data_IF_381786706314
#
_entry.id   IF_381786706314
#
_cell.length_a   1.000
_cell.length_b   1.000
_cell.length_c   1.000
_cell.angle_alpha   90.00
_cell.angle_beta   90.00
_cell.angle_gamma   90.00
#
_symmetry.space_group_name_H-M   'P 1'
#
loop_
_entity.id
_entity.type
_entity.pdbx_description
1 polymer ?
#
# COMPACT_ATOMS: atom_id res chain seq x y z
N UNK A 1 -16.52 0.83 11.51
CA UNK A 1 -17.44 0.31 10.89
C UNK A 1 -17.70 -1.17 10.43
N UNK A 2 -18.84 -1.98 10.29
CA UNK A 2 -18.54 -3.14 9.82
C UNK A 2 -19.64 -3.09 8.75
N UNK A 3 -19.39 -3.84 7.69
CA UNK A 3 -20.04 -4.55 6.43
C UNK A 3 -20.34 -5.67 6.35
N UNK A 4 -21.46 -6.27 5.53
CA UNK A 4 -21.82 -7.69 4.85
C UNK A 4 -20.67 -8.13 3.63
N UNK A 5 -20.16 -8.87 3.78
CA UNK A 5 -19.30 -9.89 2.78
C UNK A 5 -19.48 -9.64 1.85
N UNK A 6 -20.92 -9.28 1.47
CA UNK A 6 -21.68 -9.23 -0.36
C UNK A 6 -21.59 -7.76 -0.72
N UNK A 7 -21.32 -7.16 0.36
CA UNK A 7 -21.19 -5.38 0.07
C UNK A 7 -19.34 -5.27 -0.51
N UNK A 8 -18.74 -5.97 -0.59
CA UNK A 8 -17.10 -6.20 -0.69
C UNK A 8 -16.98 -6.44 -2.48
N UNK A 9 -16.52 -5.74 -3.29
CA UNK A 9 -16.93 -6.02 -4.69
C UNK A 9 -15.77 -5.78 -5.42
N UNK A 10 -14.97 -6.23 -5.13
CA UNK A 10 -13.41 -6.02 -6.05
C UNK A 10 -13.48 -5.94 -7.58
N UNK A 11 -12.96 -5.08 -8.22
CA UNK A 11 -13.25 -5.40 -9.84
C UNK A 11 -11.67 -6.12 -10.09
N UNK A 12 -12.29 -7.21 -10.82
CA UNK A 12 -10.68 -8.33 -11.44
C UNK A 12 -9.97 -7.46 -12.17
N UNK A 13 -8.57 -7.86 -11.85
CA UNK A 13 -7.34 -7.38 -12.34
C UNK A 13 -7.06 -5.77 -12.35
N UNK A 14 -7.82 -5.03 -11.36
CA UNK A 14 -7.62 -3.63 -11.49
C UNK A 14 -7.39 -3.81 -9.69
N UNK A 15 -6.52 -2.47 -9.34
CA UNK A 15 -6.67 -2.09 -7.81
C UNK A 15 -7.66 -0.90 -7.68
N UNK A 16 -9.05 -1.52 -7.83
CA UNK A 16 -10.26 -1.06 -7.87
C UNK A 16 -11.18 -1.58 -7.21
N UNK A 17 -11.83 -1.16 -5.78
CA UNK A 17 -12.96 -2.05 -4.89
C UNK A 17 -13.92 -1.06 -4.51
N UNK A 18 -15.30 -1.66 -4.15
CA UNK A 18 -16.51 -1.01 -3.45
C UNK A 18 -16.25 -1.67 -2.30
N UNK A 19 -16.95 -1.15 -1.32
CA UNK A 19 -17.22 -1.22 0.15
C UNK A 19 -18.41 -0.93 0.48
N UNK A 20 -19.93 -1.41 0.53
CA UNK A 20 -21.12 -0.55 0.26
C UNK A 20 -20.55 0.57 -1.23
N UNK A 21 -20.68 1.91 -0.33
CA UNK A 21 -20.98 3.21 -1.30
C UNK A 21 -19.64 3.72 -1.00
N UNK A 22 -18.63 2.97 -0.39
CA UNK A 22 -17.63 3.37 -0.33
C UNK A 22 -16.31 3.11 -1.74
N UNK A 23 -15.88 3.78 -1.73
CA UNK A 23 -14.92 3.27 -3.55
C UNK A 23 -13.44 3.86 -2.80
N UNK A 24 -12.14 2.79 -3.02
CA UNK A 24 -10.64 2.69 -3.35
C UNK A 24 -10.23 2.20 -4.37
N UNK A 25 -9.33 3.18 -5.11
CA UNK A 25 -8.77 2.68 -6.56
C UNK A 25 -7.48 3.23 -6.20
N UNK A 26 -6.55 3.14 -7.29
CA UNK A 26 -5.09 3.89 -7.48
C UNK A 26 -5.10 5.18 -7.92
N UNK A 27 -6.37 5.93 -7.61
CA UNK A 27 -6.41 7.18 -8.10
C UNK A 27 -7.32 7.92 -7.54
N UNK A 28 -8.11 7.57 -6.54
CA UNK A 28 -8.95 8.18 -5.33
C UNK A 28 -9.40 7.18 -4.08
N UNK A 29 -9.37 7.99 -3.09
CA UNK A 29 -11.01 7.08 -2.38
C UNK A 29 -12.47 8.01 -2.66
N UNK A 30 -13.21 7.54 -2.84
CA UNK A 30 -14.49 7.78 -2.28
C UNK A 30 -15.37 7.51 -1.06
N UNK A 31 -15.16 8.25 0.34
CA UNK A 31 -16.12 7.57 1.60
C UNK A 31 -17.33 8.31 1.62
N UNK A 32 -18.15 7.26 2.10
CA UNK A 32 -19.65 7.01 2.40
C UNK A 32 -20.42 7.21 3.73
N UNK A 33 -19.27 7.59 5.11
CA UNK A 33 -19.75 6.80 6.24
C UNK A 33 -20.51 7.74 6.79
N UNK A 34 -21.41 7.06 8.21
CA UNK A 34 -21.81 8.11 8.79
C UNK A 34 -21.59 9.57 9.42
N UNK A 35 -20.04 8.93 9.77
CA UNK A 35 -19.55 10.26 10.21
C UNK A 35 -17.78 10.66 9.22
N UNK A 36 -17.56 9.58 8.41
CA UNK A 36 -16.49 10.57 7.64
C UNK A 36 -17.08 10.04 6.06
N UNK A 37 -17.37 11.41 5.79
CA UNK A 37 -17.47 11.46 3.90
C UNK A 37 -16.30 12.34 2.76
N UNK A 38 -16.35 12.02 2.21
CA UNK A 38 -15.22 12.95 0.86
C UNK A 38 -14.49 12.60 -0.13
N UNK A 39 -14.02 12.85 -0.86
CA UNK A 39 -12.95 12.72 -1.54
C UNK A 39 -11.73 12.86 -1.59
N UNK A 40 -10.53 11.89 -1.97
CA UNK A 40 -8.84 11.85 -1.77
C UNK A 40 -8.78 11.95 -3.40
N UNK A 41 -8.33 12.60 -3.98
CA UNK A 41 -7.78 12.20 -4.90
C UNK A 41 -6.03 12.10 -5.29
N UNK A 42 -5.62 11.13 -5.73
CA UNK A 42 -4.23 10.70 -5.44
C UNK A 42 -3.59 10.94 -7.15
N UNK A 43 -2.20 11.51 -7.12
CA UNK A 43 -1.71 12.17 -8.18
C UNK A 43 -0.26 11.78 -8.55
N UNK A 44 0.40 12.03 -9.22
CA UNK A 44 2.01 11.28 -9.46
C UNK A 44 2.29 10.39 -8.60
N UNK A 45 1.89 9.01 -8.94
CA UNK A 45 2.11 7.92 -8.38
C UNK A 45 3.58 7.87 -8.33
N UNK A 46 4.05 7.26 -7.67
CA UNK A 46 5.53 6.72 -7.91
C UNK A 46 5.37 5.00 -7.71
N UNK A 47 5.54 4.04 -8.48
CA UNK A 47 5.85 2.73 -8.19
C UNK A 47 6.70 2.13 -7.68
N UNK A 48 6.76 1.00 -7.16
CA UNK A 48 7.98 0.14 -7.00
C UNK A 48 8.35 0.13 -8.39
N UNK A 49 9.65 -0.34 -8.24
CA UNK A 49 10.44 -1.36 -9.56
C UNK A 49 9.61 -2.59 -9.82
N UNK A 50 9.69 -2.75 -11.38
CA UNK A 50 8.71 -4.10 -11.47
C UNK A 50 9.58 -4.18 -13.13
N UNK A 51 10.38 -5.32 -12.94
CA UNK A 51 10.54 -5.92 -14.17
C UNK A 51 10.36 -7.18 -14.22
N UNK A 52 10.53 -7.74 -15.46
CA UNK A 52 9.81 -9.03 -15.49
C UNK A 52 10.65 -10.17 -14.68
N UNK A 53 11.87 -10.25 -14.64
CA UNK A 53 12.80 -11.07 -14.03
C UNK A 53 12.16 -11.12 -11.95
N UNK A 54 11.67 -9.54 -11.39
CA UNK A 54 11.80 -9.33 -10.09
C UNK A 54 10.63 -8.40 -9.89
N UNK A 55 9.19 -9.00 -10.28
CA UNK A 55 7.66 -8.26 -10.15
C UNK A 55 7.72 -7.27 -8.89
N UNK A 56 7.53 -6.07 -8.54
CA UNK A 56 7.37 -5.85 -7.93
C UNK A 56 8.63 -5.62 -6.21
N UNK A 57 8.27 -5.66 -4.88
CA UNK A 57 8.68 -5.49 -4.19
C UNK A 57 9.23 -6.86 -3.47
N UNK A 58 8.63 -8.03 -3.83
CA UNK A 58 8.94 -9.94 -3.57
C UNK A 58 9.39 -9.74 -5.00
N UNK A 59 10.44 -9.21 -5.28
CA UNK A 59 11.16 -9.96 -6.89
C UNK A 59 10.10 -11.16 -7.21
N UNK A 60 11.72 -12.01 -7.27
CA UNK A 60 11.07 -13.67 -8.01
C UNK A 60 10.39 -14.45 -7.00
N UNK A 61 10.01 -13.74 -5.69
CA UNK A 61 9.10 -14.73 -4.81
C UNK A 61 7.53 -14.82 -5.02
N UNK A 62 7.85 -13.46 -5.95
CA UNK A 62 6.08 -12.96 -6.73
C UNK A 62 5.40 -14.33 -7.51
N UNK A 63 6.54 -14.89 -7.58
CA UNK A 63 6.60 -16.27 -8.78
C UNK A 63 5.76 -17.68 -7.57
N UNK A 64 5.98 -17.44 -6.65
CA UNK A 64 5.59 -18.90 -5.68
C UNK A 64 4.05 -18.45 -5.26
N UNK A 65 3.38 -19.79 -5.20
CA UNK A 65 2.61 -20.09 -5.21
C UNK A 65 1.52 -20.28 -3.93
N UNK A 66 2.66 -20.48 -3.02
CA UNK A 66 2.43 -21.18 -1.47
C UNK A 66 2.75 -19.54 -0.48
N UNK A 67 2.78 -18.44 -1.01
CA UNK A 67 3.56 -18.21 0.13
C UNK A 67 2.21 -17.87 0.92
N UNK A 68 2.33 -17.36 2.48
CA UNK A 68 1.15 -17.21 3.42
C UNK A 68 0.98 -15.68 2.70
N UNK A 69 1.44 -14.57 2.72
CA UNK A 69 1.24 -13.29 2.39
C UNK A 69 2.19 -13.05 1.18
N UNK A 70 1.51 -12.08 0.48
CA UNK A 70 2.22 -10.96 -0.67
C UNK A 70 2.37 -10.10 -0.58
N UNK A 71 2.90 -9.33 -1.04
CA UNK A 71 3.28 -7.60 -0.36
C UNK A 71 3.43 -6.92 -1.56
N UNK A 72 2.91 -5.85 -2.09
CA UNK A 72 3.01 -5.43 -3.24
C UNK A 72 2.71 -3.41 -2.92
N UNK A 73 3.80 -3.08 -3.26
CA UNK A 73 3.68 -1.13 -3.06
C UNK A 73 3.22 -0.71 -4.42
N UNK A 74 2.20 -0.10 -4.15
CA UNK A 74 1.43 0.29 -5.30
C UNK A 74 2.14 2.02 -5.90
N UNK A 75 2.54 2.41 -4.25
CA UNK A 75 2.98 3.79 -4.92
C UNK A 75 3.98 3.97 -3.46
N UNK A 76 5.00 4.23 -3.55
CA UNK A 76 5.95 5.16 -2.59
C UNK A 76 5.79 6.37 -2.19
N UNK A 77 5.24 7.38 -3.29
CA UNK A 77 4.78 8.57 -2.58
C UNK A 77 3.77 9.25 -3.79
N UNK A 78 2.95 9.86 -3.31
CA UNK A 78 2.03 10.31 -4.29
C UNK A 78 1.32 11.55 -3.44
N UNK A 79 1.20 12.83 -4.41
CA UNK A 79 0.01 13.70 -3.86
C UNK A 79 -1.11 13.13 -3.78
N UNK A 80 -1.27 13.81 -2.98
CA UNK A 80 -3.10 13.78 -2.33
C UNK A 80 -3.72 15.53 -2.71
N UNK A 81 -5.02 15.54 -2.82
CA UNK A 81 -5.78 16.25 -3.09
C UNK A 81 -7.02 15.91 -2.45
N UNK A 82 -8.10 17.32 -1.76
CA UNK A 82 -8.96 17.13 -1.73
C UNK A 82 -9.27 16.84 -0.44
N UNK A 83 -10.65 16.47 0.09
CA UNK A 83 -11.32 16.88 1.61
C UNK A 83 -11.80 15.72 2.07
N UNK A 84 -11.99 15.50 3.63
CA UNK A 84 -12.96 14.70 4.56
C UNK A 84 -13.49 16.03 5.06
N UNK A 85 -14.61 15.40 5.28
CA UNK A 85 -15.83 15.78 6.63
C UNK A 85 -15.94 14.72 7.71
N UNK A 86 -14.84 14.69 9.02
CA UNK A 86 -15.18 13.79 9.77
C UNK A 86 -16.39 14.53 11.08
N UNK A 87 -17.26 13.93 11.40
CA UNK A 87 -18.31 14.76 12.51
C UNK A 87 -18.35 16.39 12.52
N UNK A 88 -18.90 16.01 11.18
CA UNK A 88 -19.48 17.58 10.50
C UNK A 88 -18.30 18.34 10.48
N UNK A 89 -17.15 18.23 10.49
CA UNK A 89 -15.41 18.85 10.61
C UNK A 89 -14.75 19.16 9.22
N UNK A 90 -14.37 19.70 8.38
CA UNK A 90 -14.46 19.77 7.37
C UNK A 90 -12.19 19.41 7.39
N UNK A 91 -11.46 18.73 6.60
CA UNK A 91 -10.15 18.37 6.76
C UNK A 91 -9.65 18.43 5.73
N UNK A 92 -8.86 19.51 4.84
CA UNK A 92 -8.55 19.44 3.81
C UNK A 92 -6.98 18.73 3.79
N UNK A 93 -6.88 17.74 2.13
CA UNK A 93 -5.60 16.80 2.29
C UNK A 93 -5.02 17.62 1.31
N UNK A 94 -5.32 18.64 0.57
CA UNK A 94 -4.39 19.20 -0.47
C UNK A 94 -2.81 19.62 0.20
N UNK A 95 -2.16 19.28 -0.82
CA UNK A 95 -0.69 19.20 -1.05
C UNK A 95 -0.02 18.32 0.12
N UNK A 96 -1.22 17.33 0.34
CA UNK A 96 -0.64 16.05 1.22
C UNK A 96 0.28 14.96 0.53
N UNK A 97 1.31 13.90 1.25
CA UNK A 97 1.36 13.02 1.04
C UNK A 97 1.23 11.37 1.18
N UNK A 98 1.12 10.56 0.30
CA UNK A 98 0.29 9.43 0.56
C UNK A 98 1.59 8.48 -0.08
N UNK A 99 0.92 7.10 0.68
CA UNK A 99 1.98 5.54 0.23
C UNK A 99 0.84 4.87 0.05
N UNK A 100 0.57 3.91 -0.63
CA UNK A 100 -0.15 2.65 -1.13
C UNK A 100 0.61 1.27 -1.33
N UNK A 101 -0.07 0.82 -0.31
CA UNK A 101 0.49 -0.83 -0.51
C UNK A 101 -0.56 -1.61 -0.59
N UNK A 102 -0.43 -2.94 -0.64
CA UNK A 102 -1.42 -3.76 -1.10
C UNK A 102 -1.23 -5.00 -0.59
N UNK A 103 -1.23 -5.68 0.76
CA UNK A 103 -0.79 -6.89 0.64
C UNK A 103 -2.14 -8.05 0.89
N UNK A 104 -1.76 -9.24 0.26
CA UNK A 104 -2.71 -10.42 -0.16
C UNK A 104 -2.32 -11.50 0.53
N UNK A 105 -3.27 -12.71 0.59
CA UNK A 105 -2.66 -13.91 0.82
C UNK A 105 -3.86 -14.25 1.85
N UNK A 106 -3.21 -15.48 2.81
CA UNK A 106 -4.16 -16.17 3.91
C UNK A 106 -4.39 -16.33 5.49
N UNK A 107 -2.63 -15.61 5.51
CA UNK A 107 -2.48 -15.28 6.56
C UNK A 107 -1.42 -14.26 6.12
N UNK A 108 -0.78 -13.77 7.91
CA UNK A 108 0.42 -13.14 8.12
C UNK A 108 1.94 -13.58 8.64
N UNK A 109 2.79 -12.97 8.07
CA UNK A 109 3.84 -13.65 9.38
C UNK A 109 3.97 -13.89 10.80
N UNK A 110 4.73 -14.59 11.32
CA UNK A 110 4.43 -15.38 12.84
C UNK A 110 5.01 -13.92 13.86
N UNK A 111 6.11 -13.65 13.14
CA UNK A 111 6.85 -11.91 13.62
C UNK A 111 7.11 -10.93 12.58
N UNK A 112 6.77 -9.56 12.65
CA UNK A 112 7.54 -8.94 11.52
C UNK A 112 7.69 -7.17 12.38
N UNK A 113 8.66 -6.64 11.63
CA UNK A 113 8.42 -5.01 11.66
C UNK A 113 8.12 -4.26 10.30
N UNK A 114 7.18 -3.38 10.56
CA UNK A 114 7.03 -3.18 9.21
C UNK A 114 7.38 -1.14 9.29
N UNK A 115 7.84 -0.52 8.81
CA UNK A 115 8.25 1.04 8.90
C UNK A 115 8.01 1.50 7.51
N UNK A 116 7.22 2.96 7.44
CA UNK A 116 6.94 3.31 6.46
C UNK A 116 6.84 5.18 7.29
N UNK A 117 7.31 5.87 6.09
CA UNK A 117 6.99 7.34 6.19
C UNK A 117 7.23 8.08 5.18
N UNK A 118 6.43 9.14 4.71
CA UNK A 118 6.64 10.17 3.73
C UNK A 118 6.86 11.45 4.61
N UNK A 119 7.38 11.64 5.60
CA UNK A 119 7.42 12.78 6.73
C UNK A 119 8.56 13.31 6.81
N UNK A 120 9.34 13.70 5.71
CA UNK A 120 10.50 14.49 5.94
C UNK A 120 10.76 15.60 5.58
N UNK A 121 12.10 16.57 5.46
CA UNK A 121 12.23 17.70 5.53
C UNK A 121 12.00 17.99 4.14
N UNK A 122 12.01 17.14 3.24
CA UNK A 122 11.84 16.98 2.38
C UNK A 122 10.69 16.26 1.55
N UNK A 123 9.76 16.98 0.67
CA UNK A 123 8.51 16.32 -0.20
C UNK A 123 8.68 15.19 -0.55
N UNK A 124 9.75 15.14 -1.28
CA UNK A 124 10.24 13.99 -2.21
C UNK A 124 11.01 12.86 -1.62
N UNK A 125 11.15 12.46 -0.50
CA UNK A 125 11.46 11.69 -0.01
C UNK A 125 10.60 10.64 0.90
N UNK A 126 10.77 9.47 0.36
CA UNK A 126 9.89 8.73 1.46
C UNK A 126 10.52 7.14 1.33
N UNK A 127 10.64 6.74 2.91
CA UNK A 127 11.34 5.34 3.30
C UNK A 127 10.38 3.73 3.40
N UNK A 128 10.35 3.01 2.95
CA UNK A 128 9.54 1.65 3.23
C UNK A 128 10.37 0.86 4.06
N UNK A 129 10.61 -0.01 4.81
CA UNK A 129 11.03 -1.08 5.09
C UNK A 129 10.41 -2.42 5.89
N UNK A 130 10.55 -3.29 5.76
CA UNK A 130 9.94 -4.80 5.93
C UNK A 130 11.09 -5.88 7.11
N UNK A 131 10.88 -6.33 7.64
CA UNK A 131 11.48 -7.61 8.22
C UNK A 131 10.46 -8.66 8.85
N UNK A 132 10.46 -9.69 8.09
CA UNK A 132 9.88 -10.75 8.69
C UNK A 132 10.42 -12.24 8.55
N UNK A 133 9.53 -12.76 9.63
CA UNK A 133 9.83 -14.41 9.67
C UNK A 133 8.76 -15.35 8.36
N UNK A 134 9.60 -15.19 7.50
CA UNK A 134 9.24 -15.64 6.38
C UNK A 134 8.87 -17.35 6.45
N UNK A 135 7.87 -17.97 6.26
CA UNK A 135 7.93 -19.54 6.52
C UNK A 135 8.08 -20.09 5.40
N UNK A 136 8.80 -21.05 5.37
CA UNK A 136 9.38 -21.66 3.86
C UNK A 136 9.84 -23.14 3.77
N UNK A 137 8.46 -24.38 3.40
CA UNK A 137 8.41 -25.57 3.66
C UNK A 137 8.67 -26.03 5.24
N UNK A 138 9.84 -26.72 5.19
CA UNK A 138 9.99 -27.32 7.34
C UNK A 138 10.42 -26.64 8.07
N UNK A 139 10.95 -24.92 7.35
CA UNK A 139 11.61 -24.25 8.42
C UNK A 139 11.05 -22.91 8.42
N UNK A 140 11.71 -21.67 8.16
CA UNK A 140 11.59 -20.31 8.09
C UNK A 140 12.89 -19.45 7.91
N UNK A 141 12.77 -18.33 7.36
CA UNK A 141 13.95 -17.32 7.48
C UNK A 141 13.44 -16.29 7.54
N UNK A 142 14.69 -15.09 7.50
CA UNK A 142 14.30 -13.67 7.89
C UNK A 142 14.67 -13.00 6.58
N UNK A 143 13.14 -12.51 5.77
CA UNK A 143 13.02 -11.65 4.91
C UNK A 143 13.27 -10.11 4.89
N UNK A 144 14.11 -9.65 4.17
CA UNK A 144 14.47 -8.10 4.68
C UNK A 144 14.04 -7.09 3.38
N UNK A 145 12.70 -6.57 3.59
CA UNK A 145 12.91 -5.50 2.64
C UNK A 145 13.02 -4.21 2.82
N UNK A 146 13.90 -3.20 1.57
CA UNK A 146 14.24 -1.81 2.31
C UNK A 146 13.54 -1.47 0.78
N UNK A 147 13.13 -0.10 0.96
CA UNK A 147 13.49 0.98 -0.37
C UNK A 147 13.27 2.87 0.37
N UNK A 148 13.75 3.35 -0.04
CA UNK A 148 14.22 4.79 -0.27
C UNK A 148 13.99 5.45 -1.13
N UNK A 149 13.13 5.90 -1.13
CA UNK A 149 12.80 7.05 -2.53
C UNK A 149 13.59 8.27 -2.04
N UNK A 150 14.21 9.21 -3.23
CA UNK A 150 14.76 10.74 -3.01
C UNK A 150 14.89 11.22 -4.19
N UNK A 151 14.57 12.38 -4.48
CA UNK A 151 14.19 13.07 -5.76
C UNK A 151 13.91 12.30 -6.87
N UNK A 152 12.63 11.39 -6.90
CA UNK A 152 12.65 10.85 -8.26
C UNK A 152 13.32 9.48 -8.62
N UNK A 153 14.13 9.07 -7.68
CA UNK A 153 15.10 7.46 -7.56
C UNK A 153 14.40 7.55 -6.65
N UNK A 154 14.35 5.75 -6.42
CA UNK A 154 14.24 4.45 -6.01
C UNK A 154 15.78 3.80 -5.93
N UNK A 155 16.19 3.93 -4.32
CA UNK A 155 16.99 2.70 -3.86
C UNK A 155 16.46 1.64 -3.38
N UNK A 156 16.65 0.30 -3.54
CA UNK A 156 15.56 -0.36 -3.22
C UNK A 156 17.39 -1.51 -2.46
N UNK A 157 16.52 -2.85 -1.28
CA UNK A 157 17.51 -3.85 -1.00
C UNK A 157 16.31 -4.59 -0.83
N UNK A 158 16.93 -5.76 -1.10
CA UNK A 158 15.78 -7.16 -0.98
C UNK A 158 16.71 -8.61 -0.54
N UNK A 159 16.78 -8.75 0.75
CA UNK A 159 17.14 -10.16 0.73
C UNK A 159 16.25 -10.92 1.57
N UNK A 160 15.35 -11.42 0.31
CA UNK A 160 14.71 -12.80 0.28
C UNK A 160 15.10 -13.77 0.22
#
# INVERSE_FOLDING_TARGET
FKFDSNEFKPTPKKHDLYIAENHFSMTDISLNLPNLQGTLIFKNLFPWSNTFLSPGIMGPYSFIPFMECYHGIVSMNHDIEGSLIHNGKKICFDNGKGYMEKDWGHSFPKAYVWMQSNHFSKSSISFKSSIAIIPWLKSSFIGHIAGVLIDGKLIEKSLL
#
